data_IF_554248834357
#
_entry.id   IF_554248834357
#
_cell.length_a   1.000
_cell.length_b   1.000
_cell.length_c   1.000
_cell.angle_alpha   90.00
_cell.angle_beta   90.00
_cell.angle_gamma   90.00
#
_symmetry.space_group_name_H-M   'P 1'
#
loop_
_entity.id
_entity.type
_entity.pdbx_description
1 polymer ?
#
# COMPACT_ATOMS: atom_id res chain seq x y z
N UNK A 1 11.18 24.34 -4.19
CA UNK A 1 10.82 23.04 -4.91
C UNK A 1 10.06 22.00 -4.61
N UNK A 2 8.95 21.80 -5.74
CA UNK A 2 8.10 21.02 -4.85
C UNK A 2 8.54 19.42 -4.73
N UNK A 3 7.93 18.56 -4.03
CA UNK A 3 7.81 17.61 -3.68
C UNK A 3 6.89 16.55 -3.47
N UNK A 4 6.96 15.22 -4.48
CA UNK A 4 5.52 14.45 -4.16
C UNK A 4 6.16 13.55 -3.34
N UNK A 5 4.91 13.66 -2.26
CA UNK A 5 4.66 11.86 -1.19
C UNK A 5 3.85 11.72 -1.11
N UNK A 6 4.76 10.24 -1.07
CA UNK A 6 4.30 8.60 -1.40
C UNK A 6 4.17 8.21 -0.12
N UNK A 7 3.12 7.60 0.70
CA UNK A 7 2.67 6.74 1.88
C UNK A 7 2.28 5.23 1.41
N UNK A 8 2.66 4.65 1.85
CA UNK A 8 1.90 3.29 1.90
C UNK A 8 1.47 2.95 3.25
N UNK A 9 0.66 2.35 3.57
CA UNK A 9 -0.20 1.59 5.05
C UNK A 9 -0.85 0.45 4.63
N UNK A 10 -0.24 -0.48 5.48
CA UNK A 10 -1.24 -1.77 5.44
C UNK A 10 -2.41 -1.42 6.34
N UNK A 11 -3.72 -1.43 6.37
CA UNK A 11 -4.49 -0.97 7.37
C UNK A 11 -5.14 -2.18 7.91
N UNK A 12 -4.65 -3.43 8.11
CA UNK A 12 -5.41 -4.22 8.91
C UNK A 12 -6.99 -4.55 8.40
N UNK A 13 -7.62 -4.28 7.68
CA UNK A 13 -9.07 -4.43 7.35
C UNK A 13 -9.68 -2.94 7.64
N UNK A 14 -9.56 -2.24 8.28
CA UNK A 14 -9.82 -1.01 9.34
C UNK A 14 -10.55 -1.52 10.72
N UNK A 15 -9.82 -2.64 11.01
CA UNK A 15 -10.55 -3.33 12.79
C UNK A 15 -9.45 -3.93 13.24
N UNK A 16 -8.85 -3.66 14.30
CA UNK A 16 -8.01 -4.00 15.24
C UNK A 16 -8.42 -5.17 16.38
N UNK A 17 -7.87 -6.33 16.42
CA UNK A 17 -8.29 -7.02 17.97
C UNK A 17 -8.82 -8.03 17.75
N UNK A 18 -8.97 -9.27 18.41
CA UNK A 18 -9.52 -10.87 18.40
C UNK A 18 -10.44 -10.98 18.87
N UNK A 19 -11.58 -12.05 18.34
CA UNK A 19 -12.86 -12.51 18.91
C UNK A 19 -13.43 -11.14 19.94
N UNK A 20 -14.09 -11.06 20.33
CA UNK A 20 -15.06 -10.00 21.04
C UNK A 20 -14.41 -8.19 21.45
N UNK A 21 -12.73 -8.72 21.97
CA UNK A 21 -12.32 -7.78 22.03
C UNK A 21 -11.97 -6.42 20.79
N UNK A 22 -12.39 -7.02 19.17
CA UNK A 22 -12.41 -6.60 17.88
C UNK A 22 -13.21 -4.91 18.11
N UNK A 23 -11.87 -4.33 17.59
CA UNK A 23 -12.59 -2.40 17.87
C UNK A 23 -12.49 -2.28 16.02
N UNK A 24 -13.19 -1.26 15.76
CA UNK A 24 -13.75 -0.43 14.13
C UNK A 24 -12.74 0.72 14.68
N UNK A 25 -11.30 0.65 13.82
CA UNK A 25 -10.33 1.68 13.61
C UNK A 25 -10.59 2.00 12.09
N UNK A 26 -11.94 1.94 11.43
CA UNK A 26 -11.33 2.77 9.88
C UNK A 26 -11.77 4.33 9.99
N UNK A 27 -12.73 4.74 11.00
CA UNK A 27 -12.68 6.25 10.86
C UNK A 27 -11.60 6.75 11.32
N UNK A 28 -10.61 6.06 12.61
CA UNK A 28 -9.76 6.76 13.21
C UNK A 28 -8.36 7.06 11.52
N UNK A 29 -8.51 5.83 10.93
CA UNK A 29 -7.52 5.88 9.98
C UNK A 29 -8.13 6.37 8.55
N UNK A 30 -9.21 6.93 8.42
CA UNK A 30 -9.74 8.20 8.18
C UNK A 30 -8.97 9.21 7.99
N UNK A 31 -8.74 9.45 9.79
CA UNK A 31 -8.51 11.03 10.21
C UNK A 31 -6.49 10.92 9.71
N UNK A 32 -6.21 9.50 10.28
CA UNK A 32 -4.55 9.30 10.01
C UNK A 32 -4.40 9.54 8.21
N UNK A 33 -4.94 9.16 7.43
CA UNK A 33 -4.66 9.29 6.19
C UNK A 33 -4.65 10.95 6.18
N UNK A 34 -5.71 11.79 6.36
CA UNK A 34 -5.63 13.00 6.45
C UNK A 34 -4.54 13.71 6.64
N UNK A 35 -3.60 13.09 8.04
CA UNK A 35 -2.55 13.31 8.96
C UNK A 35 -1.35 13.52 7.84
N UNK A 36 -0.98 12.06 7.02
CA UNK A 36 -0.36 11.70 6.65
C UNK A 36 0.66 13.09 5.41
N UNK A 37 -0.33 13.45 5.14
CA UNK A 37 -0.38 14.82 4.18
C UNK A 37 0.05 14.16 2.83
N UNK A 38 0.01 12.95 2.56
CA UNK A 38 0.65 12.49 1.13
C UNK A 38 0.11 12.85 -0.28
N UNK A 39 0.95 13.04 -0.90
CA UNK A 39 -0.34 13.07 -2.53
C UNK A 39 -0.62 12.06 -3.04
N UNK A 40 -0.23 10.67 -2.58
CA UNK A 40 -0.33 9.22 -3.03
C UNK A 40 -0.69 8.60 -1.90
N UNK A 41 -1.75 7.65 -1.48
CA UNK A 41 -1.48 7.12 -0.83
C UNK A 41 -2.03 5.19 -0.94
N UNK A 42 -0.52 4.70 -0.99
CA UNK A 42 -1.08 3.11 -1.17
C UNK A 42 -1.60 2.32 -0.05
N UNK A 43 -3.06 1.63 -0.07
CA UNK A 43 -3.54 0.73 1.17
C UNK A 43 -3.21 -0.13 0.74
N UNK A 44 -2.85 -1.09 1.80
CA UNK A 44 -3.13 -2.80 1.72
C UNK A 44 -4.01 -3.07 2.73
N UNK A 45 -4.53 -4.27 2.20
CA UNK A 45 -6.02 -4.80 3.10
C UNK A 45 -6.91 -4.06 3.22
N UNK A 46 -7.37 -3.52 2.51
CA UNK A 46 -8.66 -2.40 2.10
C UNK A 46 -10.04 -3.26 1.66
N UNK A 47 -10.90 -3.33 2.27
CA UNK A 47 -12.07 -3.61 1.78
C UNK A 47 -13.18 -3.13 1.27
N UNK A 48 -14.04 -3.44 -0.24
CA UNK A 48 -14.97 -2.95 0.17
C UNK A 48 -16.22 -3.69 0.21
N UNK A 49 -16.49 -4.63 0.64
CA UNK A 49 -17.72 -5.02 0.92
C UNK A 49 -17.20 -6.42 2.32
N UNK A 50 -17.78 -6.27 3.20
CA UNK A 50 -17.73 -7.80 4.50
C UNK A 50 -19.01 -7.44 5.32
N UNK A 51 -20.00 -8.20 4.59
CA UNK A 51 -21.16 -8.68 5.18
C UNK A 51 -21.68 -9.11 6.80
N UNK A 52 -20.50 -9.71 7.33
CA UNK A 52 -20.39 -10.23 8.53
C UNK A 52 -19.92 -9.23 9.69
N UNK A 53 -19.30 -7.94 9.06
CA UNK A 53 -18.60 -6.70 9.75
C UNK A 53 -19.55 -5.93 9.87
N UNK A 54 -20.23 -5.59 8.68
CA UNK A 54 -21.31 -4.57 8.71
C UNK A 54 -22.47 -4.67 9.65
N UNK A 55 -22.87 -6.06 9.77
CA UNK A 55 -23.84 -6.34 10.79
C UNK A 55 -23.04 -6.99 12.75
N UNK A 56 -22.02 -6.68 12.50
CA UNK A 56 -21.45 -6.94 14.10
C UNK A 56 -20.57 -5.29 14.25
N UNK A 57 -19.91 -4.87 13.66
CA UNK A 57 -20.11 -2.81 13.91
C UNK A 57 -20.83 -2.11 13.49
N UNK A 58 -21.83 -1.23 14.22
CA UNK A 58 -22.96 -0.05 14.51
C UNK A 58 -22.16 0.61 13.64
N UNK A 59 -21.02 1.12 13.47
CA UNK A 59 -20.34 1.94 12.70
C UNK A 59 -19.74 2.03 11.71
N UNK A 60 -19.88 1.30 11.06
CA UNK A 60 -19.60 0.27 9.49
C UNK A 60 -19.69 1.62 8.87
N UNK A 61 -18.73 1.74 7.93
CA UNK A 61 -18.82 2.62 6.43
C UNK A 61 -19.88 2.19 5.31
N UNK A 62 -20.78 3.05 5.06
CA UNK A 62 -21.76 3.18 3.97
C UNK A 62 -20.67 2.63 2.58
N UNK A 63 -19.31 3.69 1.81
CA UNK A 63 -19.02 3.58 1.71
C UNK A 63 -18.19 2.39 1.42
N UNK A 64 -17.61 1.74 -0.08
CA UNK A 64 -15.95 1.05 -0.04
C UNK A 64 -15.10 1.64 1.14
N UNK A 65 -14.59 1.40 1.63
CA UNK A 65 -13.19 1.53 2.65
C UNK A 65 -12.15 2.67 1.87
N UNK A 66 -11.88 2.12 0.52
CA UNK A 66 -11.13 3.09 -0.61
C UNK A 66 -11.61 4.36 -0.22
N UNK A 67 -13.14 4.42 -1.20
CA UNK A 67 -14.04 5.87 -1.32
C UNK A 67 -13.93 6.78 0.49
N UNK A 68 -14.11 6.29 1.59
CA UNK A 68 -14.58 6.07 2.84
C UNK A 68 -13.16 6.70 3.18
N UNK A 69 -11.90 6.15 3.22
CA UNK A 69 -10.93 6.89 3.35
C UNK A 69 -10.06 8.39 2.65
N UNK A 70 -10.43 8.41 1.15
CA UNK A 70 -10.21 9.07 0.59
C UNK A 70 -10.31 10.91 0.64
N UNK A 71 -9.69 11.47 1.07
CA UNK A 71 -9.57 12.67 1.75
C UNK A 71 -10.30 13.81 0.25
N UNK A 72 -11.20 15.09 0.91
CA UNK A 72 -11.64 15.68 -0.29
C UNK A 72 -10.92 15.68 -1.34
N UNK A 73 -11.35 15.95 -2.36
CA UNK A 73 -10.23 16.27 -3.27
C UNK A 73 -9.75 15.15 -4.16
N UNK A 74 -9.62 13.88 -3.04
CA UNK A 74 -8.38 13.06 -3.93
C UNK A 74 -9.56 12.06 -4.50
N UNK A 75 -9.20 11.08 -5.49
CA UNK A 75 -9.81 9.86 -6.42
C UNK A 75 -9.05 8.91 -5.48
N UNK A 76 -10.44 7.94 -5.61
CA UNK A 76 -9.98 6.62 -5.35
C UNK A 76 -10.10 5.27 -6.61
N UNK A 77 -8.90 4.60 -5.85
CA UNK A 77 -8.71 3.61 -6.77
C UNK A 77 -8.43 2.40 -5.91
N UNK A 78 -9.42 1.43 -6.47
CA UNK A 78 -9.65 -0.11 -5.73
C UNK A 78 -9.49 -1.05 -6.54
N UNK A 79 -8.58 -2.13 -6.11
CA UNK A 79 -8.94 -3.76 -6.63
C UNK A 79 -8.77 -4.71 -5.46
N UNK A 80 -9.75 -6.13 -6.01
CA UNK A 80 -9.86 -7.00 -5.21
C UNK A 80 -9.04 -7.79 -5.58
N UNK A 81 -8.27 -8.21 -4.86
CA UNK A 81 -6.90 -9.12 -4.31
C UNK A 81 -7.89 -10.50 -4.51
N UNK A 82 -8.44 -10.78 -3.23
CA UNK A 82 -9.09 -11.69 -2.65
C UNK A 82 -10.54 -11.78 -1.84
N UNK A 83 -11.07 -13.06 -2.17
CA UNK A 83 -12.29 -12.71 -2.09
C UNK A 83 -13.15 -14.23 -1.36
N UNK A 84 -13.60 -13.92 -0.20
CA UNK A 84 -14.06 -14.96 0.77
C UNK A 84 -15.85 -15.32 0.78
N UNK A 85 -15.65 -15.88 1.71
CA UNK A 85 -17.36 -16.12 2.21
C UNK A 85 -18.26 -15.25 2.43
N UNK A 86 -17.49 -14.40 3.24
CA UNK A 86 -18.32 -13.05 3.73
C UNK A 86 -17.86 -11.39 2.94
N UNK A 87 -17.25 -11.25 2.29
CA UNK A 87 -16.51 -10.45 1.32
C UNK A 87 -15.38 -10.66 1.15
N UNK A 88 -14.88 -9.24 0.43
CA UNK A 88 -13.63 -9.31 0.11
C UNK A 88 -12.63 -8.31 0.37
N UNK A 89 -11.65 -8.76 0.07
CA UNK A 89 -10.26 -7.30 0.23
C UNK A 89 -9.30 -7.44 -0.67
N UNK A 90 -8.67 -5.87 -0.64
CA UNK A 90 -7.28 -5.59 -1.59
C UNK A 90 -6.88 -4.98 -1.80
N UNK A 91 -6.58 -4.27 -2.66
CA UNK A 91 -5.50 -2.77 -3.05
C UNK A 91 -6.31 -1.57 -3.63
N UNK A 92 -5.48 -0.81 -2.49
CA UNK A 92 -6.08 0.50 -2.99
C UNK A 92 -4.87 1.62 -3.58
N UNK A 93 -5.67 2.57 -3.95
CA UNK A 93 -4.63 4.23 -3.96
C UNK A 93 -5.26 5.39 -4.28
N UNK A 94 -5.46 5.88 -3.40
CA UNK A 94 -5.98 7.44 -3.13
C UNK A 94 -4.86 8.47 -3.73
N UNK A 95 -5.21 9.38 -4.49
CA UNK A 95 -4.30 10.17 -5.58
C UNK A 95 -4.85 11.71 -5.03
N UNK A 96 -4.77 12.41 -4.65
CA UNK A 96 -4.29 14.23 -4.82
C UNK A 96 -4.15 14.55 -6.28
N UNK A 97 -3.45 13.84 -7.01
CA UNK A 97 -3.23 14.01 -8.72
C UNK A 97 -4.45 13.05 -9.36
N UNK A 98 -4.56 13.93 -10.76
CA UNK A 98 -5.60 12.83 -11.51
C UNK A 98 -4.99 11.38 -12.02
N UNK A 99 -6.16 10.71 -11.86
CA UNK A 99 -5.53 9.13 -11.92
C UNK A 99 -6.07 9.02 -13.45
N UNK A 100 -4.74 8.76 -14.42
CA UNK A 100 -5.19 8.57 -16.07
C UNK A 100 -5.67 7.18 -16.78
N UNK A 101 -5.23 6.30 -16.06
CA UNK A 101 -5.42 4.62 -15.76
C UNK A 101 -5.28 4.26 -14.93
N UNK A 102 -5.97 2.77 -14.68
CA UNK A 102 -5.43 2.10 -13.79
C UNK A 102 -5.69 0.37 -14.47
N UNK A 103 -4.88 -0.35 -13.83
CA UNK A 103 -5.24 -1.95 -14.51
C UNK A 103 -5.07 -2.86 -13.01
N UNK A 104 -4.78 -4.20 -13.46
CA UNK A 104 -4.87 -5.42 -11.92
C UNK A 104 -4.13 -6.39 -13.12
N UNK A 105 -2.95 -7.32 -11.97
CA UNK A 105 -2.80 -8.22 -12.25
C UNK A 105 -2.66 -9.05 -11.15
N UNK A 106 -3.38 -10.76 -11.35
CA UNK A 106 -3.18 -11.53 -10.44
C UNK A 106 -2.01 -11.83 -9.92
N UNK A 107 -1.40 -11.60 -8.99
CA UNK A 107 0.06 -11.97 -8.60
C UNK A 107 -0.19 -13.62 -7.28
N UNK A 108 -1.19 -14.29 -7.64
CA UNK A 108 -1.67 -15.65 -6.40
C UNK A 108 -0.77 -16.42 -7.12
N UNK A 109 0.35 -16.96 -6.04
CA UNK A 109 1.29 -18.20 -6.54
C UNK A 109 0.66 -19.38 -6.15
N UNK A 110 -0.84 -19.46 -5.10
CA UNK A 110 -1.21 -20.63 -4.77
C UNK A 110 -2.20 -20.09 -4.13
N UNK A 111 -3.44 -21.44 -4.62
CA UNK A 111 -5.03 -21.10 -4.11
C UNK A 111 -5.30 -20.25 -2.40
N UNK A 112 -4.62 -20.44 -1.93
CA UNK A 112 -4.76 -20.33 -0.35
C UNK A 112 -4.45 -18.88 0.01
N UNK A 113 -3.28 -17.86 -0.84
CA UNK A 113 -3.47 -17.04 -0.63
C UNK A 113 -3.50 -16.33 -1.61
N UNK A 114 -4.53 -15.33 -1.77
CA UNK A 114 -4.78 -14.96 -3.14
C UNK A 114 -3.95 -13.37 -2.83
N UNK A 115 -2.84 -12.80 -3.92
CA UNK A 115 -2.32 -11.81 -3.79
C UNK A 115 -2.75 -10.57 -5.59
N UNK A 116 -2.89 -9.70 -5.34
CA UNK A 116 -2.96 -8.84 -6.42
C UNK A 116 -1.61 -7.58 -6.48
N UNK A 117 -1.72 -7.51 -7.75
CA UNK A 117 -1.24 -6.10 -7.80
C UNK A 117 -2.01 -4.65 -8.82
N UNK A 118 -2.09 -3.65 -7.93
CA UNK A 118 -3.07 -2.76 -8.41
C UNK A 118 -2.20 -1.69 -9.24
N UNK A 119 -1.96 -1.24 -10.38
CA UNK A 119 -1.35 -0.16 -11.01
C UNK A 119 -1.88 1.20 -11.45
N UNK A 120 -1.63 1.95 -11.18
CA UNK A 120 -2.46 3.12 -11.68
C UNK A 120 -1.19 4.78 -12.07
N UNK A 121 -1.63 4.92 -13.50
CA UNK A 121 -1.14 6.12 -13.69
C UNK A 121 -1.42 7.14 -13.38
N UNK A 122 -0.94 8.03 -13.00
CA UNK A 122 -1.17 9.21 -12.16
C UNK A 122 -0.88 10.46 -12.78
N UNK A 123 -1.07 11.70 -13.30
CA UNK A 123 -0.58 13.06 -13.90
C UNK A 123 0.27 13.99 -12.53
N UNK A 124 1.10 13.68 -12.87
CA UNK A 124 1.99 14.67 -11.68
C UNK A 124 2.33 15.75 -12.60
N UNK A 125 2.04 16.92 -12.17
CA UNK A 125 2.47 17.95 -13.33
C UNK A 125 2.18 17.67 -14.03
N UNK A 126 3.74 17.71 -15.09
CA UNK A 126 3.81 17.64 -16.45
C UNK A 126 4.21 16.09 -16.90
N UNK A 127 4.50 15.58 -15.58
CA UNK A 127 5.06 14.07 -15.79
C UNK A 127 4.14 12.89 -15.61
N UNK A 128 4.25 11.72 -16.14
CA UNK A 128 3.47 10.59 -15.92
C UNK A 128 3.83 10.26 -15.05
N UNK A 129 3.66 9.92 -13.76
CA UNK A 129 4.09 9.02 -12.80
C UNK A 129 3.33 6.88 -12.77
N UNK A 130 4.01 5.88 -12.71
CA UNK A 130 3.30 4.95 -12.42
C UNK A 130 3.29 4.58 -11.31
N UNK A 131 2.07 4.32 -10.73
CA UNK A 131 2.28 3.49 -9.74
C UNK A 131 1.50 2.32 -9.26
N UNK A 132 2.60 1.46 -8.28
CA UNK A 132 2.36 0.04 -8.06
C UNK A 132 2.15 0.18 -6.82
N UNK A 133 0.62 -0.31 -6.45
CA UNK A 133 0.43 -1.28 -5.06
C UNK A 133 0.64 -2.68 -4.85
N UNK A 134 1.57 -3.19 -3.86
CA UNK A 134 1.66 -4.57 -3.43
C UNK A 134 1.14 -5.06 -2.15
N UNK A 135 0.44 -6.07 -1.90
CA UNK A 135 0.88 -6.73 -0.69
C UNK A 135 1.60 -8.13 -1.00
N UNK A 136 2.83 -8.54 -0.93
CA UNK A 136 2.99 -9.80 -1.14
C UNK A 136 2.52 -10.60 0.14
N UNK A 137 3.26 -11.92 -0.55
CA UNK A 137 2.77 -14.02 0.34
C UNK A 137 3.69 -13.48 1.37
N UNK A 138 3.30 -14.46 3.04
CA UNK A 138 3.80 -15.03 3.63
C UNK A 138 5.11 -15.74 3.32
N UNK A 139 4.92 -16.17 2.20
CA UNK A 139 6.01 -17.70 2.05
C UNK A 139 7.10 -17.04 1.22
N UNK A 140 8.43 -17.03 1.74
CA UNK A 140 9.92 -16.58 0.87
C UNK A 140 9.72 -16.71 -0.43
N UNK A 141 9.65 -17.68 -1.01
CA UNK A 141 9.79 -18.69 -2.35
C UNK A 141 8.64 -17.94 -2.68
N UNK A 142 7.13 -18.06 -2.74
CA UNK A 142 6.01 -16.90 -3.26
C UNK A 142 6.76 -15.43 -3.60
N UNK A 143 7.47 -15.06 -2.50
CA UNK A 143 8.07 -13.66 -2.82
C UNK A 143 8.62 -13.63 -3.62
N UNK A 144 9.58 -14.24 -4.06
CA UNK A 144 10.59 -14.06 -4.92
C UNK A 144 9.70 -14.42 -6.25
N UNK A 145 8.63 -15.50 -6.92
CA UNK A 145 8.26 -15.97 -7.79
C UNK A 145 7.58 -14.16 -8.18
N UNK A 146 6.65 -13.89 -6.88
CA UNK A 146 5.82 -12.74 -7.15
C UNK A 146 6.33 -11.41 -7.24
N UNK A 147 7.78 -11.26 -7.24
CA UNK A 147 8.70 -10.45 -7.52
C UNK A 147 9.16 -10.54 -8.98
N UNK A 148 9.05 -11.83 -9.65
CA UNK A 148 9.91 -11.99 -10.80
C UNK A 148 8.95 -11.55 -11.81
N UNK A 149 7.10 -12.20 -11.45
CA UNK A 149 5.98 -12.04 -11.87
C UNK A 149 6.19 -9.86 -12.13
N UNK A 150 6.15 -9.56 -11.27
CA UNK A 150 6.04 -8.37 -10.94
C UNK A 150 7.08 -7.70 -11.69
N UNK A 151 8.65 -8.24 -12.28
CA UNK A 151 9.04 -7.73 -13.24
C UNK A 151 8.91 -7.98 -14.61
N UNK A 152 8.23 -9.12 -14.91
CA UNK A 152 7.62 -9.11 -16.40
C UNK A 152 6.80 -8.18 -16.58
N UNK A 153 5.65 -7.68 -15.91
CA UNK A 153 4.84 -6.83 -15.42
C UNK A 153 5.13 -5.70 -16.21
N UNK A 154 6.33 -4.84 -15.35
CA UNK A 154 6.99 -3.68 -15.25
C UNK A 154 7.21 -3.62 -16.81
N UNK A 155 8.41 -4.84 -17.09
CA UNK A 155 8.53 -4.69 -18.75
C UNK A 155 7.78 -4.23 -19.55
N UNK A 156 6.55 -5.25 -19.77
CA UNK A 156 5.11 -4.92 -20.18
C UNK A 156 5.04 -3.61 -19.97
N UNK A 157 3.87 -3.31 -19.11
CA UNK A 157 3.60 -2.24 -18.63
C UNK A 157 3.86 -0.98 -18.55
N UNK A 158 4.91 -0.67 -18.14
CA UNK A 158 5.96 0.49 -17.61
C UNK A 158 7.23 1.06 -19.00
N UNK A 159 7.10 1.79 -19.82
CA UNK A 159 7.78 2.39 -20.36
C UNK A 159 9.36 3.04 -19.33
N UNK A 160 10.55 2.57 -19.91
CA UNK A 160 11.51 2.62 -19.09
C UNK A 160 11.58 3.90 -18.70
N UNK A 161 11.46 5.01 -19.40
CA UNK A 161 11.75 6.15 -19.23
C UNK A 161 10.88 7.18 -18.32
N UNK A 162 9.63 6.26 -17.93
CA UNK A 162 8.46 6.89 -17.09
C UNK A 162 9.07 6.61 -15.90
N UNK A 163 8.64 7.76 -14.91
CA UNK A 163 8.62 7.41 -13.46
C UNK A 163 7.70 6.31 -12.55
N UNK A 164 8.39 5.17 -11.88
CA UNK A 164 7.69 3.96 -11.51
C UNK A 164 7.76 4.29 -9.49
N UNK A 165 6.62 4.17 -9.07
CA UNK A 165 7.06 3.84 -7.50
C UNK A 165 5.98 2.50 -7.65
N UNK A 166 6.76 1.56 -6.66
CA UNK A 166 5.86 0.30 -6.37
C UNK A 166 6.48 0.38 -4.45
N UNK A 167 5.05 0.58 -4.10
CA UNK A 167 4.79 0.38 -2.74
C UNK A 167 4.39 -0.51 -2.14
N UNK A 168 3.81 -0.81 -0.79
CA UNK A 168 3.15 -1.68 -0.57
C UNK A 168 3.73 -2.49 0.84
N UNK A 169 2.52 -3.53 1.34
CA UNK A 169 3.54 -4.78 1.76
C UNK A 169 4.47 -5.53 1.32
N UNK A 170 5.60 -6.01 1.93
CA UNK A 170 6.52 -6.68 1.17
C UNK A 170 6.66 -7.51 1.73
N UNK A 171 6.37 -8.15 3.30
CA UNK A 171 5.96 -9.20 3.90
C UNK A 171 7.58 -9.73 4.36
N UNK A 172 8.68 -9.09 3.75
CA UNK A 172 10.36 -9.21 3.70
C UNK A 172 10.96 -9.22 5.49
N UNK A 173 10.65 -10.11 5.75
CA UNK A 173 11.65 -10.53 6.77
C UNK A 173 12.99 -10.32 7.17
N UNK A 174 13.37 -10.74 6.18
CA UNK A 174 14.88 -10.41 5.90
C UNK A 174 15.70 -9.61 5.11
N UNK A 175 14.68 -9.07 4.83
CA UNK A 175 15.44 -7.44 3.79
C UNK A 175 15.87 -8.55 2.24
N UNK A 176 15.66 -9.55 1.40
CA UNK A 176 16.08 -10.06 0.49
C UNK A 176 15.44 -9.76 -0.13
N UNK A 177 14.24 -9.07 -0.62
CA UNK A 177 13.56 -8.45 -1.57
C UNK A 177 14.76 -7.03 -2.70
N UNK A 178 15.37 -6.21 -1.70
CA UNK A 178 15.93 -5.77 -2.47
C UNK A 178 16.99 -5.84 -3.42
N UNK A 179 17.70 -6.91 -3.37
CA UNK A 179 18.28 -7.47 -4.79
C UNK A 179 17.40 -7.72 -5.89
N UNK A 180 16.71 -8.20 -6.03
CA UNK A 180 15.82 -8.46 -6.74
C UNK A 180 14.99 -7.35 -7.52
N UNK A 181 14.70 -6.23 -6.42
CA UNK A 181 13.76 -5.51 -7.04
C UNK A 181 14.90 -4.28 -7.64
N UNK A 182 16.16 -4.21 -7.35
CA UNK A 182 17.43 -3.20 -7.86
C UNK A 182 17.62 -4.10 -9.23
N UNK A 183 17.36 -5.28 -9.58
CA UNK A 183 17.69 -5.61 -11.08
C UNK A 183 16.18 -4.58 -11.98
N UNK A 184 15.07 -4.20 -11.42
CA UNK A 184 14.48 -3.82 -12.44
C UNK A 184 14.58 -2.25 -12.49
N UNK A 185 15.66 -1.26 -11.49
CA UNK A 185 15.95 -0.24 -11.75
C UNK A 185 15.31 -0.02 -10.23
N UNK A 186 14.80 -0.30 -9.91
CA UNK A 186 14.27 0.48 -8.34
C UNK A 186 14.47 0.51 -7.20
N UNK A 187 14.91 1.38 -6.51
CA UNK A 187 16.01 1.76 -5.52
C UNK A 187 14.69 1.97 -4.04
N UNK A 188 15.11 1.51 -2.91
CA UNK A 188 14.44 1.65 -1.84
C UNK A 188 15.53 3.04 -1.10
N UNK A 189 15.02 3.72 -0.34
CA UNK A 189 16.12 4.65 0.89
C UNK A 189 16.80 4.02 0.96
N UNK A 190 18.04 4.93 1.27
CA UNK A 190 19.70 3.93 1.34
C UNK A 190 19.77 4.48 2.94
N UNK A 191 19.54 3.60 4.00
CA UNK A 191 20.23 3.95 5.11
C UNK A 191 19.67 3.62 6.22
N UNK A 192 18.70 3.98 6.76
CA UNK A 192 18.24 3.71 8.18
C UNK A 192 16.96 2.45 7.69
N UNK A 193 17.14 1.60 8.37
CA UNK A 193 15.61 0.48 8.57
C UNK A 193 14.84 1.15 8.87
N UNK A 194 13.55 1.35 8.19
CA UNK A 194 12.56 1.90 8.04
C UNK A 194 11.73 1.04 8.87
N UNK A 195 11.50 0.44 10.21
CA UNK A 195 11.00 -0.17 10.87
C UNK A 195 9.44 0.05 11.05
N UNK A 196 8.54 -0.75 10.38
CA UNK A 196 6.95 -0.60 10.28
C UNK A 196 6.10 -1.45 11.00
N UNK A 197 6.98 -2.50 11.66
CA UNK A 197 6.03 -3.85 11.93
C UNK A 197 6.63 -4.32 13.07
N UNK A 198 5.82 -4.94 14.30
CA UNK A 198 4.72 -4.31 14.59
C UNK A 198 4.46 -3.47 15.05
N UNK A 199 3.58 -1.86 14.94
CA UNK A 199 3.44 -0.95 15.29
C UNK A 199 3.30 -0.36 16.67
N UNK A 200 3.33 -1.53 17.35
CA UNK A 200 3.56 -0.94 19.01
C UNK A 200 4.81 -1.50 19.29
N UNK A 201 6.11 -1.77 18.87
CA UNK A 201 7.28 -1.87 18.83
C UNK A 201 7.76 -2.11 17.62
N UNK A 202 7.99 -1.39 16.26
CA UNK A 202 8.87 -1.84 15.34
C UNK A 202 10.41 -2.63 15.18
N UNK A 203 10.15 -4.14 14.95
CA UNK A 203 11.54 -4.95 15.04
C UNK A 203 11.74 -5.10 13.93
N UNK A 204 10.80 -5.07 12.86
CA UNK A 204 10.79 -5.19 10.67
C UNK A 204 10.45 -4.52 9.92
N UNK A 205 11.22 -4.19 9.47
CA UNK A 205 10.85 -3.40 7.81
C UNK A 205 9.88 -4.35 6.71
N UNK A 206 8.69 -4.34 6.56
CA UNK A 206 7.78 -4.94 5.99
C UNK A 206 7.11 -4.40 5.02
N UNK A 207 6.91 -2.77 5.41
CA UNK A 207 6.70 -2.00 3.90
C UNK A 207 7.57 -1.33 3.30
N UNK A 208 7.43 -0.88 2.22
CA UNK A 208 9.13 -0.06 1.36
C UNK A 208 8.21 0.84 0.03
N UNK A 209 8.68 1.23 -0.10
CA UNK A 209 8.54 2.47 -1.16
C UNK A 209 10.21 2.37 -2.33
N UNK A 210 9.54 1.28 -2.92
CA UNK A 210 10.96 1.43 -4.27
C UNK A 210 10.41 2.97 -5.23
N UNK A 211 11.53 3.40 -5.68
CA UNK A 211 11.24 4.00 -7.11
C UNK A 211 12.18 3.88 -7.98
N UNK A 212 11.68 4.35 -8.91
CA UNK A 212 12.78 4.67 -10.38
C UNK A 212 12.11 6.03 -11.29
N UNK A 213 13.38 6.52 -11.59
CA UNK A 213 12.94 7.95 -12.32
C UNK A 213 12.69 9.24 -11.43
N UNK A 214 12.74 8.74 -10.17
CA UNK A 214 12.47 10.04 -9.27
C UNK A 214 13.83 9.98 -8.08
N UNK A 215 14.27 11.15 -7.91
CA UNK A 215 14.98 11.46 -6.73
C UNK A 215 14.45 11.55 -5.36
N UNK A 216 15.06 10.40 -4.70
CA UNK A 216 14.72 10.70 -3.10
C UNK A 216 15.48 11.83 -2.45
N UNK A 217 14.76 12.34 -1.93
CA UNK A 217 14.40 13.45 -0.41
C UNK A 217 14.35 13.04 0.75
N UNK A 218 13.72 12.20 1.21
CA UNK A 218 13.11 11.35 2.81
C UNK A 218 12.89 10.50 2.52
N UNK A 219 12.70 9.88 3.97
CA UNK A 219 11.39 8.86 4.47
C UNK A 219 11.08 9.41 6.12
N UNK A 220 9.44 9.01 6.23
CA UNK A 220 9.07 9.40 7.15
C UNK A 220 8.36 8.56 7.53
N UNK A 221 8.25 8.04 8.76
CA UNK A 221 7.54 7.03 9.35
C UNK A 221 6.61 7.57 11.08
N UNK A 222 5.56 7.52 10.88
CA UNK A 222 4.73 8.50 11.45
C UNK A 222 4.71 7.12 12.94
N UNK A 223 4.93 7.55 14.34
CA UNK A 223 5.02 7.17 15.30
C UNK A 223 4.16 7.23 17.07
N UNK A 224 3.84 6.92 17.65
CA UNK A 224 3.18 6.92 19.07
C UNK A 224 2.07 6.36 18.91
N UNK A 225 1.15 6.58 20.33
CA UNK A 225 0.25 5.93 20.88
C UNK A 225 -0.97 5.49 19.81
N UNK A 226 -0.99 6.42 19.00
CA UNK A 226 -2.20 6.87 18.33
C UNK A 226 -2.05 5.85 16.85
N UNK A 227 -0.91 5.62 16.50
CA UNK A 227 -0.82 5.13 14.99
C UNK A 227 -0.89 3.58 15.12
N UNK A 228 -0.09 2.77 16.19
CA UNK A 228 -0.24 1.34 17.01
C UNK A 228 -1.44 0.72 17.28
N UNK A 229 -2.62 2.01 17.90
CA UNK A 229 -4.25 1.36 18.02
C UNK A 229 -4.89 1.33 16.81
N UNK A 230 -4.13 1.87 15.44
CA UNK A 230 -5.33 1.64 14.01
C UNK A 230 -4.57 0.43 13.14
N UNK A 231 -3.53 0.19 13.06
CA UNK A 231 -2.95 -0.65 12.59
C UNK A 231 -2.02 -1.58 13.51
N UNK A 232 -1.74 -3.20 12.82
CA UNK A 232 -0.47 -3.85 13.37
C UNK A 232 1.05 -3.07 12.22
N UNK A 233 0.81 -2.96 11.46
CA UNK A 233 1.58 -1.92 10.61
C UNK A 233 1.74 -0.22 11.23
N UNK A 234 2.84 0.62 10.86
CA UNK A 234 2.79 1.95 11.35
C UNK A 234 3.14 2.33 9.60
N UNK A 235 2.48 3.55 8.97
CA UNK A 235 2.16 3.68 7.71
C UNK A 235 4.35 4.51 7.04
N UNK A 236 4.36 4.62 6.17
CA UNK A 236 5.86 4.66 5.62
C UNK A 236 5.50 5.54 4.63
N UNK A 237 6.31 7.21 4.59
CA UNK A 237 6.07 8.30 3.94
C UNK A 237 7.28 7.99 3.07
N UNK A 238 7.70 8.16 1.59
CA UNK A 238 8.57 8.46 1.16
C UNK A 238 8.19 9.88 0.21
N UNK A 239 9.48 10.54 0.61
CA UNK A 239 9.59 11.72 -0.19
C UNK A 239 10.46 12.35 -1.72
N UNK A 240 9.59 12.36 -2.85
CA UNK A 240 10.61 12.63 -3.93
C UNK A 240 10.98 13.89 -4.30
N UNK A 241 11.85 14.42 -5.06
CA UNK A 241 11.66 15.77 -5.72
C UNK A 241 11.29 15.79 -7.58
N UNK A 242 10.51 16.84 -7.03
CA UNK A 242 9.77 16.74 -8.44
C UNK A 242 10.49 17.95 -9.63
#
# INVERSE_FOLDING_TARGET
MSVLRVATYNIHKGVQGVGPVRRLEIHNIGHAVEQLDADIVCLQEVRKLHRREERYFTRWPELPQAEFLAPEGYQAVYQTNATTRHGEHGNALLSRWPVVSHGHEDMSDHRFEQRGLLHVQVQVQRQRVHVIVLHLGLIAASRLRQIEQLGQYIEREVPRREALVVAGDFNDWGGKLRLPMNRFGLKDFIGERSLTYPARLPLAQLDYVYARGLKPVGVEIPRGRIWWRMSDHLPLIAEFKL
#
